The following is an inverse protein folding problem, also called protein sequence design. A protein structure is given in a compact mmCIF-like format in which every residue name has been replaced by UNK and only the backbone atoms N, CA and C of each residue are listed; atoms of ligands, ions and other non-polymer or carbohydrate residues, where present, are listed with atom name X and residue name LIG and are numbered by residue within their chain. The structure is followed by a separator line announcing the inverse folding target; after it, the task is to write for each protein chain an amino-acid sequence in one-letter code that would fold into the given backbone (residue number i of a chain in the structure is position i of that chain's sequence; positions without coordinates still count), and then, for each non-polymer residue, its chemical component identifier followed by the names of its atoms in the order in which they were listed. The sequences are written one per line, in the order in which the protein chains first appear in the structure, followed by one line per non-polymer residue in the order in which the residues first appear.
data_IF_527154836474
#
_entry.id   IF_527154836474
#
_cell.length_a   1.000
_cell.length_b   1.000
_cell.length_c   1.000
_cell.angle_alpha   90.00
_cell.angle_beta   90.00
_cell.angle_gamma   90.00
#
_symmetry.space_group_name_H-M   'P 1'
#
loop_
_entity.id
_entity.type
_entity.pdbx_description
1 polymer ?
#
# COMPACT_ATOMS: atom_id res chain seq x y z
N UNK A 1 -4.45 -17.18 -4.29
CA UNK A 1 -4.44 -18.11 -3.00
C UNK A 1 -4.45 -17.31 -1.26
N UNK A 2 -5.56 -17.76 -0.69
CA UNK A 2 -5.60 -17.45 0.71
C UNK A 2 -4.24 -17.91 1.32
N UNK A 3 -4.00 -16.88 2.00
CA UNK A 3 -2.25 -17.53 2.94
C UNK A 3 -2.82 -18.34 4.06
N UNK A 4 -3.96 -18.25 4.33
CA UNK A 4 -4.53 -18.98 5.60
C UNK A 4 -5.54 -19.48 4.89
N UNK A 5 -6.45 -20.97 5.55
CA UNK A 5 -7.41 -21.44 5.10
C UNK A 5 -8.61 -21.52 6.04
N UNK A 6 -8.68 -21.12 7.09
CA UNK A 6 -10.00 -21.15 7.61
C UNK A 6 -10.52 -19.85 7.24
N UNK A 7 -11.96 -20.44 7.96
CA UNK A 7 -13.46 -19.32 7.23
C UNK A 7 -13.21 -18.33 8.28
N UNK A 8 -12.97 -18.71 10.08
CA UNK A 8 -13.26 -18.27 11.20
C UNK A 8 -12.61 -16.40 10.92
N UNK A 9 -13.45 -15.62 11.55
CA UNK A 9 -13.00 -14.44 11.15
C UNK A 9 -12.13 -13.65 12.21
N UNK A 10 -12.10 -14.34 13.51
CA UNK A 10 -11.13 -14.42 14.99
C UNK A 10 -10.26 -14.68 14.11
N UNK A 11 -9.52 -15.94 13.89
CA UNK A 11 -8.23 -16.63 13.73
C UNK A 11 -7.82 -15.86 12.41
N UNK A 12 -8.26 -15.26 11.36
CA UNK A 12 -8.06 -14.70 10.04
C UNK A 12 -7.65 -13.38 10.28
N UNK A 13 -8.24 -12.55 12.00
CA UNK A 13 -7.81 -11.37 11.89
C UNK A 13 -6.12 -11.35 12.82
N UNK A 14 -6.01 -12.46 13.73
CA UNK A 14 -5.28 -13.04 14.79
C UNK A 14 -3.86 -13.21 13.75
N UNK A 15 -4.29 -14.28 12.57
CA UNK A 15 -2.86 -14.39 11.54
C UNK A 15 -2.38 -13.03 11.23
N UNK A 16 -3.13 -11.95 10.80
CA UNK A 16 -2.86 -10.98 9.73
C UNK A 16 -1.82 -10.06 10.57
N UNK A 17 -2.08 -10.30 11.67
CA UNK A 17 -1.52 -9.67 12.58
C UNK A 17 -0.57 -10.01 13.14
N UNK A 18 -0.49 -11.62 13.63
CA UNK A 18 1.28 -11.71 13.97
C UNK A 18 1.99 -12.16 12.56
N UNK A 19 1.38 -11.92 11.41
CA UNK A 19 2.09 -12.37 10.03
C UNK A 19 3.40 -11.70 9.68
N UNK A 20 4.54 -12.40 9.45
CA UNK A 20 6.03 -12.09 9.36
C UNK A 20 6.09 -11.12 7.85
N UNK A 21 7.01 -10.60 8.21
CA UNK A 21 7.36 -9.29 6.96
C UNK A 21 7.18 -9.41 5.38
N UNK A 22 8.15 -10.79 5.69
CA UNK A 22 8.11 -11.25 4.24
C UNK A 22 6.29 -11.71 3.09
N UNK A 23 5.79 -11.84 3.96
CA UNK A 23 4.54 -12.58 3.89
C UNK A 23 3.48 -11.65 3.79
N UNK A 24 3.88 -10.26 4.80
CA UNK A 24 2.87 -8.61 4.74
C UNK A 24 3.22 -8.17 3.21
N UNK A 25 4.37 -8.44 2.72
CA UNK A 25 4.52 -7.67 1.08
C UNK A 25 3.48 -7.91 0.46
N UNK A 26 3.11 -9.16 0.17
CA UNK A 26 1.43 -9.64 -0.70
C UNK A 26 0.12 -8.91 -0.18
N UNK A 27 0.51 -8.25 0.79
CA UNK A 27 -0.90 -7.40 1.14
C UNK A 27 -0.71 -6.41 0.20
N UNK A 28 0.69 -5.74 0.20
CA UNK A 28 0.67 -4.07 -0.70
C UNK A 28 0.83 -4.36 -2.27
N UNK A 29 -0.62 -5.24 -2.84
CA UNK A 29 -0.87 -5.24 -3.87
C UNK A 29 -2.05 -3.95 -4.41
N UNK A 30 -1.10 -3.13 -5.74
CA UNK A 30 -2.21 -2.22 -6.38
C UNK A 30 -2.78 -2.49 -7.36
N UNK A 31 -3.68 -1.87 -8.15
CA UNK A 31 -4.34 -2.15 -9.69
C UNK A 31 -2.81 -1.23 -9.88
N UNK A 32 -2.78 -1.47 -11.27
CA UNK A 32 -1.86 -0.73 -12.33
C UNK A 32 -2.96 0.24 -12.77
N UNK A 33 -2.15 1.29 -13.59
CA UNK A 33 -3.24 2.09 -14.79
C UNK A 33 -4.02 1.27 -15.75
N UNK A 34 -4.99 1.70 -16.70
CA UNK A 34 -5.40 1.16 -17.83
C UNK A 34 -4.23 0.89 -19.18
N UNK A 35 -3.44 1.69 -19.23
CA UNK A 35 -2.81 1.63 -20.16
C UNK A 35 -1.51 0.41 -19.71
N UNK A 36 -1.23 0.36 -18.93
CA UNK A 36 0.11 -0.35 -17.88
C UNK A 36 -0.81 -2.13 -18.01
N UNK A 37 -1.86 -2.26 -18.24
CA UNK A 37 -2.93 -3.05 -18.01
C UNK A 37 -2.70 -3.80 -18.82
N UNK A 38 -3.12 -2.76 -20.05
CA UNK A 38 -3.47 -3.69 -21.60
C UNK A 38 -1.93 -4.11 -22.09
N UNK A 39 -0.90 -2.95 -21.82
CA UNK A 39 0.59 -3.35 -22.23
C UNK A 39 1.32 -4.85 -21.56
N UNK A 40 1.30 -4.87 -20.29
CA UNK A 40 1.35 -5.93 -19.96
C UNK A 40 0.86 -7.10 -19.11
N UNK A 41 -0.66 -7.36 -19.38
CA UNK A 41 -1.73 -8.17 -19.12
C UNK A 41 -1.71 -8.15 -17.73
N UNK A 42 -1.28 -7.83 -16.62
CA UNK A 42 -1.60 -7.66 -15.28
C UNK A 42 -2.31 -6.84 -14.74
N UNK A 43 -3.12 -7.14 -13.80
CA UNK A 43 -4.04 -6.12 -13.25
C UNK A 43 -3.42 -5.77 -12.03
N UNK A 44 -2.62 -6.51 -11.60
CA UNK A 44 -2.06 -6.27 -10.03
C UNK A 44 -0.77 -6.40 -9.49
N UNK A 45 0.43 -5.39 -9.35
CA UNK A 45 1.74 -5.89 -8.51
C UNK A 45 2.00 -5.23 -7.64
N UNK A 46 2.69 -6.14 -6.50
CA UNK A 46 3.12 -4.98 -5.06
C UNK A 46 3.69 -4.07 -5.37
N UNK A 47 3.51 -2.99 -4.60
CA UNK A 47 4.19 -1.64 -5.03
C UNK A 47 5.31 -1.43 -4.12
N UNK A 48 6.28 -0.94 -4.52
CA UNK A 48 7.84 -0.69 -4.71
C UNK A 48 8.44 0.45 -4.56
N UNK A 49 9.74 0.74 -3.75
CA UNK A 49 9.87 2.30 -3.40
C UNK A 49 10.48 2.60 -5.15
N UNK A 50 10.13 4.06 -5.51
CA UNK A 50 10.38 4.16 -6.59
C UNK A 50 9.17 4.54 -7.35
N UNK A 51 8.28 3.53 -7.13
CA UNK A 51 7.43 3.54 -8.22
C UNK A 51 5.96 5.00 -8.19
N UNK A 52 5.87 5.42 -9.40
CA UNK A 52 4.83 6.46 -9.39
C UNK A 52 3.80 5.81 -8.99
N UNK A 53 2.77 6.37 -8.44
CA UNK A 53 0.94 5.89 -7.47
C UNK A 53 0.13 7.23 -7.96
N UNK A 54 -1.19 6.31 -8.06
CA UNK A 54 -1.94 7.73 -7.63
C UNK A 54 -3.11 7.24 -6.37
N UNK A 55 -3.50 8.30 -5.61
CA UNK A 55 -4.22 8.01 -4.77
C UNK A 55 -5.24 8.08 -5.12
N UNK A 56 -6.32 6.90 -5.19
CA UNK A 56 -7.74 6.77 -5.65
C UNK A 56 -8.90 7.46 -4.56
N UNK A 57 -8.26 6.80 -3.30
CA UNK A 57 -9.66 7.36 -2.06
C UNK A 57 -8.91 8.14 -0.82
N UNK A 58 -9.52 8.66 0.32
CA UNK A 58 -8.98 9.15 1.12
C UNK A 58 -9.10 11.34 0.89
N UNK A 59 -8.05 11.74 1.47
CA UNK A 59 -8.66 12.98 1.96
C UNK A 59 -7.39 13.07 1.20
N UNK A 60 -6.51 12.41 0.28
CA UNK A 60 -5.75 12.40 -0.83
C UNK A 60 -6.08 12.19 -2.03
N UNK A 61 -7.29 12.01 -2.14
CA UNK A 61 -7.50 11.81 -3.75
C UNK A 61 -7.16 12.38 -4.36
N UNK A 62 -6.77 11.77 -5.83
CA UNK A 62 -6.55 12.48 -6.99
C UNK A 62 -4.82 12.49 -6.88
N UNK A 63 -3.83 12.76 -5.94
CA UNK A 63 -2.78 12.72 -6.07
C UNK A 63 -1.50 11.90 -6.29
N UNK A 64 -1.19 12.39 -7.62
CA UNK A 64 0.06 11.41 -7.97
C UNK A 64 1.10 12.02 -7.24
N UNK A 65 1.94 10.60 -6.70
CA UNK A 65 3.12 11.07 -6.58
C UNK A 65 4.01 9.71 -6.17
N UNK A 66 5.13 10.07 -6.03
CA UNK A 66 6.49 8.64 -5.71
C UNK A 66 6.40 8.17 -4.90
N UNK A 67 6.58 6.90 -4.63
CA UNK A 67 6.27 6.04 -3.49
C UNK A 67 8.17 6.19 -2.67
N UNK A 68 7.87 6.77 -1.92
CA UNK A 68 9.37 7.34 -0.92
C UNK A 68 10.10 6.09 -0.05
N UNK A 69 8.99 5.37 0.81
CA UNK A 69 9.03 4.35 1.57
C UNK A 69 8.12 3.33 1.66
N UNK A 70 8.28 2.33 2.12
CA UNK A 70 7.11 1.42 2.09
C UNK A 70 7.17 0.76 3.55
N UNK A 71 6.32 0.49 4.31
CA UNK A 71 6.77 0.40 5.87
C UNK A 71 5.87 -1.24 6.09
N UNK A 72 6.47 -2.08 5.82
CA UNK A 72 5.64 -3.08 6.10
C UNK A 72 5.06 -3.88 7.29
N UNK A 73 5.87 -3.18 8.51
CA UNK A 73 5.53 -3.16 9.97
C UNK A 73 4.16 -2.50 10.11
N UNK A 74 4.26 -1.09 9.61
CA UNK A 74 2.48 -0.82 9.65
C UNK A 74 1.87 -1.02 8.97
N UNK A 75 2.13 -1.51 7.75
CA UNK A 75 1.05 -1.77 6.49
C UNK A 75 0.78 -0.46 5.52
N UNK A 76 1.56 0.62 5.83
CA UNK A 76 1.73 1.80 5.07
C UNK A 76 2.71 2.27 3.79
N UNK A 77 2.54 3.05 2.64
CA UNK A 77 3.29 3.79 2.04
C UNK A 77 3.01 5.24 2.25
N UNK A 78 3.95 5.52 2.14
CA UNK A 78 4.55 6.99 1.72
C UNK A 78 5.14 7.15 0.74
N UNK A 79 4.13 8.45 0.27
CA UNK A 79 3.80 8.99 -1.07
C UNK A 79 4.48 10.22 -1.18
N UNK A 80 5.21 10.69 -2.01
CA UNK A 80 5.75 12.23 -2.04
C UNK A 80 4.37 13.35 -2.32
N UNK A 81 4.18 14.28 -1.00
CA UNK A 81 3.41 15.17 -1.75
C UNK A 81 2.26 14.80 -0.68
N UNK A 82 1.51 13.68 0.12
CA UNK A 82 0.96 13.46 0.81
C UNK A 82 1.54 13.88 1.96
N UNK A 83 1.31 15.04 2.39
CA UNK A 83 2.67 15.31 3.51
C UNK A 83 1.05 16.19 4.53
N UNK A 84 1.12 15.82 6.50
CA UNK A 84 0.57 16.76 7.06
C UNK A 84 1.81 17.60 7.40
N UNK A 85 1.12 18.96 7.36
CA UNK A 85 2.11 19.65 8.58
C UNK A 85 1.37 19.67 9.80
N UNK A 86 2.18 19.53 10.69
CA UNK A 86 1.93 19.59 12.28
C UNK A 86 2.05 20.82 12.64
N UNK A 87 1.42 21.08 13.99
CA UNK A 87 1.37 22.67 14.52
C UNK A 87 2.81 23.04 14.75
N UNK A 88 3.71 22.14 14.84
CA UNK A 88 5.52 22.13 15.14
C UNK A 88 5.98 22.80 13.68
N UNK A 89 5.14 22.93 12.27
CA UNK A 89 5.76 23.17 11.08
C UNK A 89 6.57 21.45 10.60
N UNK A 90 7.14 20.80 11.23
CA UNK A 90 7.51 19.70 10.85
C UNK A 90 6.52 19.17 9.51
N UNK A 91 6.98 18.53 8.26
CA UNK A 91 6.09 17.55 7.23
C UNK A 91 6.14 16.52 7.89
N UNK A 92 4.85 15.77 8.09
CA UNK A 92 5.12 14.41 8.35
C UNK A 92 4.53 13.95 7.14
N UNK A 93 4.80 12.78 6.54
CA UNK A 93 4.11 11.57 5.60
C UNK A 93 2.84 11.07 5.95
N UNK A 94 1.70 11.32 5.47
CA UNK A 94 0.69 10.73 5.89
C UNK A 94 0.33 8.97 5.45
#
# INVERSE_FOLDING_TARGET
MPLYSSVKPSVQRKWIFNMPLHLRHKLFNAKLSEELQEKYGIKRLPVRVGDTVRIMRGSFAGHEGKVVKVDLKRVRIFIEGAQIKKADGTPVYY
#
